data_IF_330561590022
#
_entry.id   IF_330561590022
#
_cell.length_a   1.000
_cell.length_b   1.000
_cell.length_c   1.000
_cell.angle_alpha   90.00
_cell.angle_beta   90.00
_cell.angle_gamma   90.00
#
_symmetry.space_group_name_H-M   'P 1'
#
loop_
_entity.id
_entity.type
_entity.pdbx_description
1 polymer ?
#
# COMPACT_ATOMS: atom_id res chain seq x y z
N UNK A 1 14.22 -13.23 -6.00
CA UNK A 1 12.55 -12.73 -5.76
C UNK A 1 12.76 -12.58 -4.21
N UNK A 2 11.91 -11.31 -3.56
CA UNK A 2 12.27 -10.45 -2.36
C UNK A 2 10.90 -11.31 -1.67
N UNK A 3 10.78 -11.50 -0.58
CA UNK A 3 9.43 -11.44 0.59
C UNK A 3 9.46 -10.44 1.63
N UNK A 4 8.14 -10.08 1.60
CA UNK A 4 7.48 -9.05 2.73
C UNK A 4 6.38 -9.66 3.06
N UNK A 5 5.98 -9.03 4.32
CA UNK A 5 4.85 -9.27 5.18
C UNK A 5 4.30 -7.89 5.25
N UNK A 6 2.85 -8.27 5.33
CA UNK A 6 1.93 -7.54 5.29
C UNK A 6 1.42 -6.78 6.85
N UNK A 7 1.29 -6.03 7.16
CA UNK A 7 0.46 -5.42 8.28
C UNK A 7 0.07 -6.26 9.24
N UNK A 8 -1.01 -7.37 8.58
CA UNK A 8 -1.53 -8.23 9.39
C UNK A 8 -0.85 -9.56 9.63
N UNK A 9 0.32 -9.18 8.88
CA UNK A 9 1.24 -10.71 9.03
C UNK A 9 1.37 -11.83 7.91
N UNK A 10 0.67 -11.42 6.73
CA UNK A 10 0.62 -12.42 5.76
C UNK A 10 2.03 -12.41 5.51
N UNK A 11 3.12 -13.10 4.93
CA UNK A 11 3.99 -13.57 3.54
C UNK A 11 3.60 -13.26 1.87
N UNK A 12 4.30 -12.31 1.44
CA UNK A 12 3.91 -11.98 0.38
C UNK A 12 5.60 -12.45 -0.72
N UNK A 13 5.49 -12.47 -1.84
CA UNK A 13 6.54 -12.94 -2.41
C UNK A 13 6.77 -12.07 -3.67
N UNK A 14 7.74 -11.53 -3.78
CA UNK A 14 7.24 -10.53 -4.84
C UNK A 14 9.09 -9.86 -5.37
N UNK A 15 9.02 -9.62 -6.73
CA UNK A 15 9.50 -8.85 -7.19
C UNK A 15 9.90 -7.46 -7.56
N UNK A 16 11.40 -6.61 -7.98
CA UNK A 16 11.34 -5.47 -8.58
C UNK A 16 11.39 -4.51 -6.77
N UNK A 17 10.90 -3.35 -7.59
CA UNK A 17 11.70 -2.36 -5.98
C UNK A 17 10.27 -0.90 -6.13
N UNK A 18 10.11 -0.36 -5.28
CA UNK A 18 8.94 0.77 -4.95
C UNK A 18 9.20 1.84 -6.02
N UNK A 19 11.09 1.76 -6.45
CA UNK A 19 11.16 2.87 -7.58
C UNK A 19 10.79 2.40 -9.23
N UNK A 20 10.88 0.81 -9.18
CA UNK A 20 10.88 0.40 -10.91
C UNK A 20 9.20 -0.58 -11.20
N UNK A 21 9.06 -0.26 -10.19
CA UNK A 21 7.47 -1.39 -9.96
C UNK A 21 7.44 -2.59 -9.14
N UNK A 22 6.27 -3.12 -8.86
CA UNK A 22 6.59 -4.27 -7.88
C UNK A 22 5.65 -5.42 -8.56
N UNK A 23 5.97 -6.35 -8.61
CA UNK A 23 4.98 -7.52 -9.27
C UNK A 23 5.42 -8.54 -7.99
N UNK A 24 3.96 -9.04 -7.43
CA UNK A 24 3.32 -9.77 -6.35
C UNK A 24 2.91 -11.04 -6.59
N UNK A 25 3.64 -11.83 -6.67
CA UNK A 25 3.29 -12.96 -6.85
C UNK A 25 2.38 -14.20 -5.77
N UNK A 26 1.16 -14.28 -6.37
CA UNK A 26 0.46 -15.66 -5.92
C UNK A 26 0.20 -17.02 -6.02
N UNK A 27 -0.01 -17.70 -5.93
CA UNK A 27 -0.14 -19.26 -5.72
C UNK A 27 -0.72 -19.30 -7.60
N UNK A 28 -1.47 -18.34 -8.64
CA UNK A 28 -1.82 -19.11 -9.95
C UNK A 28 -2.25 -17.33 -10.39
N UNK A 29 -1.38 -16.28 -9.64
CA UNK A 29 -1.66 -14.90 -10.29
C UNK A 29 -0.56 -14.10 -10.12
N UNK A 30 -0.72 -12.97 -10.67
CA UNK A 30 0.39 -11.72 -10.30
C UNK A 30 -0.19 -10.36 -10.07
N UNK A 31 0.32 -9.72 -9.01
CA UNK A 31 -0.33 -8.54 -8.95
C UNK A 31 0.73 -7.36 -9.31
N UNK A 32 0.75 -6.62 -10.37
CA UNK A 32 1.53 -5.52 -10.69
C UNK A 32 1.15 -4.86 -10.53
N UNK A 33 2.08 -3.58 -9.68
CA UNK A 33 1.97 -2.26 -9.10
C UNK A 33 3.13 -1.47 -9.44
N UNK A 34 2.55 -0.09 -10.73
CA UNK A 34 3.97 0.39 -11.34
C UNK A 34 4.28 1.09 -10.37
N UNK A 35 5.30 1.65 -10.96
CA UNK A 35 6.20 3.18 -10.04
C UNK A 35 5.18 3.83 -10.07
N UNK A 36 4.31 4.84 -10.73
CA UNK A 36 3.39 5.69 -10.25
C UNK A 36 2.40 5.83 -9.39
N UNK A 37 2.33 4.69 -8.84
CA UNK A 37 0.82 4.19 -8.01
C UNK A 37 1.84 4.40 -6.55
N UNK A 38 3.25 3.56 -6.23
CA UNK A 38 4.13 4.36 -5.77
C UNK A 38 3.97 5.45 -5.23
N UNK A 39 4.40 6.52 -6.13
CA UNK A 39 4.56 7.72 -6.13
C UNK A 39 3.10 8.65 -5.94
N UNK A 40 1.92 7.95 -6.39
CA UNK A 40 1.10 8.70 -6.22
C UNK A 40 0.54 8.55 -4.21
N UNK A 41 0.62 7.00 -3.91
CA UNK A 41 0.65 6.67 -2.38
C UNK A 41 1.47 7.71 -1.58
N UNK A 42 3.00 7.78 -2.22
CA UNK A 42 3.81 8.32 -1.17
C UNK A 42 2.82 10.14 -1.32
N UNK A 43 2.40 10.45 -2.39
CA UNK A 43 2.22 12.11 -2.25
C UNK A 43 1.09 12.24 -1.50
N UNK A 44 0.06 11.09 -1.56
CA UNK A 44 -0.93 10.93 -0.19
C UNK A 44 -1.08 11.05 1.07
N UNK A 45 0.58 10.28 1.50
CA UNK A 45 0.86 10.38 2.58
C UNK A 45 1.67 11.23 3.09
N UNK A 46 2.55 12.02 2.12
CA UNK A 46 2.81 13.28 2.44
C UNK A 46 2.28 14.23 3.13
N UNK A 47 1.12 14.70 2.13
CA UNK A 47 0.11 15.88 1.76
C UNK A 47 -0.61 15.31 3.32
N UNK A 48 -1.08 14.65 4.05
CA UNK A 48 -2.47 14.16 3.98
C UNK A 48 -1.93 13.30 5.93
N UNK A 49 -0.82 13.46 6.56
CA UNK A 49 -0.53 12.27 7.05
C UNK A 49 -1.19 13.09 8.64
N UNK A 50 -1.31 12.68 9.60
CA UNK A 50 -1.69 11.36 9.60
C UNK A 50 -2.99 11.01 8.93
N UNK A 51 -2.57 9.68 8.10
CA UNK A 51 -3.66 9.62 7.32
C UNK A 51 -4.31 7.84 7.37
N UNK A 52 -5.87 7.44 6.75
CA UNK A 52 -6.26 5.96 6.77
C UNK A 52 -5.63 4.93 5.91
N UNK A 53 -4.87 4.15 5.90
CA UNK A 53 -4.45 3.11 5.03
C UNK A 53 -5.27 2.57 3.78
N UNK A 54 -6.69 1.84 4.24
CA UNK A 54 -7.75 1.43 3.38
C UNK A 54 -7.55 0.49 2.64
N UNK A 55 -7.12 -0.70 2.94
CA UNK A 55 -6.55 -1.74 2.06
C UNK A 55 -8.17 -2.19 1.29
N UNK A 56 -8.78 -1.91 1.95
CA UNK A 56 -10.61 -3.03 1.36
C UNK A 56 -10.78 -2.17 0.55
N UNK A 57 -11.47 -3.27 -0.43
CA UNK A 57 -12.43 -2.31 -1.62
C UNK A 57 -13.53 -2.83 -1.15
N UNK A 58 -14.15 -3.85 -0.19
CA UNK A 58 -15.66 -3.55 -0.53
C UNK A 58 -15.83 -3.89 1.49
N UNK A 59 -16.33 -2.70 2.22
CA UNK A 59 -16.46 -1.37 2.34
C UNK A 59 -15.27 -0.92 2.07
N UNK A 60 -15.11 0.28 0.96
CA UNK A 60 -13.91 1.39 0.85
C UNK A 60 -14.04 2.23 2.27
N UNK A 61 -12.69 2.38 3.06
CA UNK A 61 -12.81 3.43 3.68
C UNK A 61 -12.56 4.74 3.23
N UNK A 62 -13.32 5.41 4.04
CA UNK A 62 -13.53 7.30 4.11
C UNK A 62 -12.21 7.28 4.46
N UNK A 63 -12.18 8.57 3.78
CA UNK A 63 -11.02 9.22 3.95
C UNK A 63 -9.73 8.42 3.89
N UNK A 64 -9.63 7.47 3.04
CA UNK A 64 -8.29 6.58 3.42
C UNK A 64 -7.82 6.92 2.24
N UNK A 65 -6.01 6.36 1.99
CA UNK A 65 -5.41 6.21 0.80
C UNK A 65 -5.96 5.40 -0.47
N UNK A 66 -6.67 4.13 0.31
CA UNK A 66 -7.56 3.28 -0.77
C UNK A 66 -8.50 3.93 -1.24
N UNK A 67 -9.34 4.72 -0.79
CA UNK A 67 -10.23 5.28 -1.29
C UNK A 67 -9.91 6.42 -2.33
N UNK A 68 -8.74 6.76 -2.18
CA UNK A 68 -8.52 7.93 -3.41
C UNK A 68 -7.76 7.67 -4.13
N UNK A 69 -7.11 6.28 -3.87
CA UNK A 69 -6.57 4.95 -5.73
C UNK A 69 -7.84 4.58 -6.14
N UNK A 70 -8.80 4.03 -5.51
CA UNK A 70 -9.72 3.72 -6.19
C UNK A 70 -10.51 4.22 -6.95
N UNK A 71 -10.99 5.88 -6.22
CA UNK A 71 -11.86 6.85 -7.05
C UNK A 71 -12.04 7.31 -7.54
N UNK A 72 -10.48 8.27 -7.52
CA UNK A 72 -9.48 9.43 -8.70
C UNK A 72 -8.80 8.70 -9.21
N UNK A 73 -8.23 7.20 -9.24
CA UNK A 73 -7.26 6.81 -9.76
C UNK A 73 -7.97 5.34 -10.91
N UNK A 74 -8.65 4.83 -10.31
CA UNK A 74 -9.84 3.76 -10.75
C UNK A 74 -8.18 2.23 -10.44
N UNK A 75 -7.41 2.39 -9.22
CA UNK A 75 -6.59 1.32 -8.65
C UNK A 75 -6.75 0.92 -7.13
N UNK A 76 -6.87 -0.45 -7.40
CA UNK A 76 -7.34 -1.56 -6.67
C UNK A 76 -6.41 -0.80 -4.90
N UNK A 77 -7.47 -0.95 -3.97
CA UNK A 77 -6.75 -0.85 -2.66
C UNK A 77 -6.12 -1.64 -2.12
N UNK A 78 -5.90 -2.65 -2.49
CA UNK A 78 -5.18 -4.03 -2.59
C UNK A 78 -3.77 -3.50 -2.57
N UNK A 79 -3.84 -2.38 -3.34
CA UNK A 79 -1.77 -2.74 -3.54
C UNK A 79 -1.31 -2.10 -2.32
N UNK A 80 -2.14 -1.08 -1.37
CA UNK A 80 -1.79 -0.67 -0.13
C UNK A 80 -1.15 -2.23 0.65
N UNK A 81 -1.73 -2.92 0.82
CA UNK A 81 -1.57 -4.08 1.48
C UNK A 81 0.07 -4.78 1.23
N UNK A 82 0.64 -4.30 0.00
CA UNK A 82 1.95 -4.86 -0.36
C UNK A 82 2.88 -3.79 -0.07
N UNK A 83 2.46 -2.37 -0.61
CA UNK A 83 3.53 -1.21 -0.47
C UNK A 83 3.50 -0.72 0.50
N UNK A 84 2.51 -0.49 1.73
CA UNK A 84 2.49 -0.14 2.81
C UNK A 84 3.60 -0.55 3.58
N UNK A 85 3.86 -1.81 3.83
CA UNK A 85 4.58 -2.43 4.87
C UNK A 85 6.63 -2.03 4.05
N UNK A 86 6.50 -2.40 2.66
CA UNK A 86 7.87 -1.78 2.14
C UNK A 86 7.96 -0.35 2.12
N UNK A 87 6.96 0.39 2.28
CA UNK A 87 7.49 2.30 2.61
C UNK A 87 7.64 2.54 4.19
N UNK A 88 7.57 1.36 4.90
CA UNK A 88 7.50 1.30 6.11
C UNK A 88 9.11 0.76 6.66
N UNK A 89 9.26 -0.30 6.26
CA UNK A 89 10.90 -0.64 5.76
C UNK A 89 11.80 0.51 5.24
N UNK A 90 11.36 1.07 4.30
CA UNK A 90 12.34 2.34 3.55
C UNK A 90 12.10 3.43 4.75
N UNK A 91 11.69 3.44 6.32
CA UNK A 91 11.61 4.23 6.58
C UNK A 91 10.85 5.49 6.65
N UNK A 92 10.02 5.67 5.31
CA UNK A 92 9.11 6.65 4.90
C UNK A 92 8.20 7.01 5.18
N UNK A 93 7.67 5.99 6.57
CA UNK A 93 6.32 6.29 7.48
C UNK A 93 6.19 5.52 8.12
N UNK A 94 5.08 5.31 9.19
CA UNK A 94 5.04 4.20 10.30
C UNK A 94 3.31 4.06 10.11
N UNK A 95 2.86 2.81 10.23
CA UNK A 95 1.30 2.51 11.13
C UNK A 95 1.20 2.37 12.30
N UNK A 96 0.02 2.94 13.00
CA UNK A 96 -0.13 2.66 14.28
C UNK A 96 -1.62 1.32 13.82
N UNK A 97 -1.67 0.59 14.74
CA UNK A 97 -2.47 -0.67 14.47
C UNK A 97 -3.97 -0.28 14.94
N UNK A 98 -4.80 -0.28 14.40
CA UNK A 98 -6.67 0.22 14.42
C UNK A 98 -7.06 -0.81 13.08
N UNK A 99 -8.03 -0.38 12.75
CA UNK A 99 -9.06 -0.95 11.55
C UNK A 99 -10.18 -0.06 11.44
N UNK A 100 -9.18 0.79 10.00
CA UNK A 100 -7.73 0.61 9.56
C UNK A 100 -6.96 0.89 10.01
N UNK A 101 -5.82 0.84 9.16
CA UNK A 101 -4.25 0.87 9.82
C UNK A 101 -4.34 2.85 9.88
N UNK A 102 -3.71 3.64 10.57
CA UNK A 102 -3.28 4.60 10.44
C UNK A 102 -2.11 5.16 10.29
N UNK A 103 -1.89 6.00 8.97
CA UNK A 103 -0.46 6.13 8.72
C UNK A 103 0.10 7.39 8.97
N UNK A 104 1.34 7.26 9.84
CA UNK A 104 2.13 8.93 9.74
C UNK A 104 3.18 8.74 9.04
N UNK A 105 3.35 9.82 8.45
CA UNK A 105 4.92 10.38 7.93
C UNK A 105 5.78 10.78 8.76
N UNK A 106 6.96 9.74 8.72
CA UNK A 106 8.08 9.96 9.24
C UNK A 106 8.81 11.17 8.99
#
# INVERSE_FOLDING_TARGET
>A
MAVGTTLTGVRFAYSGSLATGLIVSFKSSALKIKPEVVKIIRHEITTRSPVLMGANRQPLVTNSVGETLYEKHDISPQVMSYVLPLLIEEGFCTAKDGKPFVIHKS
#
